data_IF_805508934948
#
_entry.id   IF_805508934948
#
_cell.length_a   1.000
_cell.length_b   1.000
_cell.length_c   1.000
_cell.angle_alpha   90.00
_cell.angle_beta   90.00
_cell.angle_gamma   90.00
#
_symmetry.space_group_name_H-M   'P 1'
#
loop_
_entity.id
_entity.type
_entity.pdbx_description
1 polymer ?
#
# COMPACT_ATOMS: atom_id res chain seq x y z
N UNK A 1 -3.65 -15.77 -2.19
CA UNK A 1 -3.69 -14.83 -1.17
C UNK A 1 -4.24 -13.69 -1.58
N UNK A 2 -3.70 -12.88 -2.18
CA UNK A 2 -4.50 -11.52 -2.79
C UNK A 2 -5.80 -11.73 -2.81
N UNK A 3 -6.48 -12.48 -3.30
CA UNK A 3 -8.14 -12.70 -3.71
C UNK A 3 -8.45 -12.93 -2.59
N UNK A 4 -8.27 -13.89 -1.50
CA UNK A 4 -8.44 -13.86 -0.33
C UNK A 4 -8.03 -12.63 0.40
N UNK A 5 -7.89 -11.67 0.34
CA UNK A 5 -7.67 -10.39 1.29
C UNK A 5 -8.73 -9.73 0.80
N UNK A 6 -9.74 -9.58 -0.61
CA UNK A 6 -10.55 -9.08 -1.09
C UNK A 6 -11.75 -9.58 -0.77
N UNK A 7 -11.44 -11.16 -0.72
CA UNK A 7 -12.82 -11.73 -0.60
C UNK A 7 -13.17 -12.13 1.33
N UNK A 8 -12.66 -11.56 1.80
CA UNK A 8 -12.56 -11.51 3.33
C UNK A 8 -13.17 -10.28 4.22
N UNK A 9 -13.99 -9.88 4.80
CA UNK A 9 -14.30 -8.58 5.05
C UNK A 9 -12.91 -7.63 5.74
N UNK A 10 -12.33 -8.94 6.61
CA UNK A 10 -11.93 -8.27 7.60
C UNK A 10 -10.54 -9.60 7.88
N UNK A 11 -9.24 -9.20 7.65
CA UNK A 11 -8.09 -10.33 7.29
C UNK A 11 -7.04 -9.81 8.82
N UNK A 12 -7.09 -10.39 10.08
CA UNK A 12 -6.05 -10.45 11.40
C UNK A 12 -5.02 -11.16 11.15
N UNK A 13 -5.16 -12.03 9.99
CA UNK A 13 -3.71 -13.20 10.17
C UNK A 13 -3.26 -13.69 9.40
N UNK A 14 -2.41 -14.26 8.54
CA UNK A 14 -2.33 -15.34 7.72
C UNK A 14 -2.76 -17.14 8.23
N UNK A 15 -3.10 -16.69 9.41
CA UNK A 15 -3.86 -18.03 10.19
C UNK A 15 -5.06 -17.97 9.89
N UNK A 16 -5.73 -16.40 10.29
CA UNK A 16 -6.75 -16.29 9.51
C UNK A 16 -7.20 -16.63 8.17
N UNK A 17 -6.80 -16.18 7.02
CA UNK A 17 -6.74 -15.98 5.66
C UNK A 17 -7.10 -17.90 5.51
N UNK A 18 -5.97 -18.36 6.27
CA UNK A 18 -5.83 -20.13 6.05
C UNK A 18 -7.42 -20.55 6.31
N UNK A 19 -7.77 -20.35 7.50
CA UNK A 19 -8.63 -21.13 8.50
C UNK A 19 -9.95 -20.80 7.48
N UNK A 20 -10.29 -19.50 6.84
CA UNK A 20 -11.08 -19.12 6.81
C UNK A 20 -12.25 -18.84 5.28
N UNK A 21 -10.71 -19.20 4.34
CA UNK A 21 -10.30 -19.15 2.53
C UNK A 21 -9.58 -19.97 2.08
N UNK A 22 -8.74 -20.08 2.25
CA UNK A 22 -7.43 -20.75 1.71
C UNK A 22 -7.88 -22.48 1.64
N UNK A 23 -8.04 -22.75 2.99
CA UNK A 23 -7.36 -23.80 3.08
C UNK A 23 -8.84 -24.76 2.16
N UNK A 24 -9.70 -24.20 1.72
CA UNK A 24 -11.07 -24.58 0.69
C UNK A 24 -10.41 -24.98 -0.48
N UNK A 25 -9.24 -23.56 -0.69
CA UNK A 25 -9.12 -24.05 -2.49
C UNK A 25 -7.59 -24.30 -2.55
N UNK A 26 -7.40 -24.75 -1.91
CA UNK A 26 -5.63 -25.18 -2.10
C UNK A 26 -5.05 -26.37 -0.83
N UNK A 27 -4.65 -27.52 -1.08
CA UNK A 27 -4.09 -28.53 -0.10
C UNK A 27 -2.76 -27.97 0.34
N UNK A 28 -2.20 -26.81 0.24
CA UNK A 28 -1.08 -26.22 0.48
C UNK A 28 -1.23 -25.99 2.04
N UNK A 29 0.03 -26.24 3.11
CA UNK A 29 -0.01 -26.25 4.61
C UNK A 29 -0.21 -25.02 4.82
N UNK A 30 -0.56 -24.68 6.11
CA UNK A 30 -0.05 -23.40 6.29
C UNK A 30 0.75 -22.42 6.77
N UNK A 31 2.16 -23.49 6.78
CA UNK A 31 3.68 -23.23 6.84
C UNK A 31 3.91 -22.75 5.28
N UNK A 32 3.53 -23.24 4.73
CA UNK A 32 3.72 -22.78 3.13
C UNK A 32 3.93 -21.18 3.18
N UNK A 33 2.56 -21.13 3.37
CA UNK A 33 1.95 -19.45 3.66
C UNK A 33 2.80 -18.35 4.42
N UNK A 34 2.75 -18.90 5.24
CA UNK A 34 3.86 -18.30 6.26
C UNK A 34 5.72 -18.25 6.13
N UNK A 35 5.85 -19.35 5.05
CA UNK A 35 6.89 -19.47 4.34
C UNK A 35 7.24 -18.68 3.39
N UNK A 36 6.37 -17.94 2.58
CA UNK A 36 6.14 -17.02 1.80
C UNK A 36 6.07 -15.60 1.81
N UNK A 37 5.43 -15.04 3.22
CA UNK A 37 5.63 -14.28 3.66
C UNK A 37 6.78 -13.73 4.69
N UNK A 38 7.22 -14.98 5.05
CA UNK A 38 8.74 -14.18 5.96
C UNK A 38 10.02 -14.55 4.58
N UNK A 39 9.88 -15.42 3.43
CA UNK A 39 11.31 -15.30 2.57
C UNK A 39 10.90 -15.04 1.50
N UNK A 40 9.94 -14.89 0.89
CA UNK A 40 9.92 -14.88 -0.46
C UNK A 40 9.98 -13.42 -0.79
N UNK A 41 11.29 -13.32 -1.83
CA UNK A 41 11.64 -12.17 -2.14
C UNK A 41 10.73 -11.38 -3.54
N UNK A 42 9.55 -10.80 -2.88
CA UNK A 42 9.06 -10.07 -3.93
C UNK A 42 9.62 -8.76 -4.57
N UNK A 43 9.41 -8.63 -6.11
CA UNK A 43 9.73 -7.47 -6.41
C UNK A 43 8.95 -6.46 -6.26
N UNK A 44 8.82 -6.15 -5.19
CA UNK A 44 7.72 -4.59 -4.53
C UNK A 44 7.77 -3.56 -5.82
N UNK A 45 8.78 -3.31 -6.36
CA UNK A 45 8.97 -2.26 -7.15
C UNK A 45 8.00 -2.29 -8.92
N UNK A 46 8.71 -3.55 -8.81
CA UNK A 46 7.99 -4.06 -10.07
C UNK A 46 6.27 -4.40 -9.95
N UNK A 47 5.80 -4.25 -9.08
CA UNK A 47 4.55 -5.08 -8.70
C UNK A 47 4.14 -3.14 -8.18
N UNK A 48 5.16 -2.04 -7.83
CA UNK A 48 4.33 -0.73 -7.97
C UNK A 48 3.96 0.01 -9.26
N UNK A 49 4.99 -0.68 -10.19
CA UNK A 49 5.26 0.26 -11.36
C UNK A 49 4.15 -0.66 -12.31
N UNK A 50 4.04 -1.98 -11.96
CA UNK A 50 3.00 -2.57 -13.13
C UNK A 50 1.65 -2.00 -12.07
N UNK A 51 1.24 -1.80 -11.26
CA UNK A 51 0.24 -1.67 -10.48
C UNK A 51 -0.14 0.21 -11.36
N UNK A 52 0.66 0.75 -10.85
CA UNK A 52 0.67 2.30 -11.88
C UNK A 52 0.40 2.34 -13.43
N UNK A 53 1.20 1.38 -13.78
CA UNK A 53 0.64 1.19 -15.32
C UNK A 53 -0.91 0.40 -15.67
N UNK A 54 -0.98 -0.24 -15.17
CA UNK A 54 -2.27 -0.99 -15.38
C UNK A 54 -3.61 0.25 -15.04
N UNK A 55 -3.39 1.12 -13.66
CA UNK A 55 -4.10 2.06 -13.52
C UNK A 55 -4.70 3.23 -14.89
N UNK A 56 -3.28 3.05 -14.90
CA UNK A 56 -3.17 4.85 -15.40
C UNK A 56 -3.47 4.05 -17.03
N UNK A 57 -4.05 2.75 -17.39
CA UNK A 57 -4.08 2.56 -19.01
C UNK A 57 -5.85 2.30 -18.96
N UNK A 58 -6.44 2.12 -17.35
CA UNK A 58 -7.78 2.02 -17.01
C UNK A 58 -8.20 3.13 -17.28
N UNK A 59 -7.58 4.68 -17.28
CA UNK A 59 -8.40 5.95 -17.40
C UNK A 59 -9.37 5.92 -18.83
N UNK A 60 -10.45 5.79 -18.73
CA UNK A 60 -11.04 6.20 -19.97
C UNK A 60 -10.75 7.30 -21.22
N UNK A 61 -11.42 7.05 -22.33
CA UNK A 61 -10.60 7.91 -23.22
C UNK A 61 -10.81 9.88 -23.09
N UNK A 62 -12.07 9.85 -22.51
CA UNK A 62 -12.72 11.09 -22.59
C UNK A 62 -12.12 11.60 -21.31
N UNK A 63 -11.15 10.96 -20.08
CA UNK A 63 -10.59 11.58 -19.36
C UNK A 63 -9.01 11.57 -19.57
N UNK A 64 -8.64 11.19 -20.22
CA UNK A 64 -7.33 11.36 -20.90
C UNK A 64 -6.71 12.81 -20.23
N UNK A 65 -7.22 13.73 -20.05
CA UNK A 65 -7.08 15.04 -20.66
C UNK A 65 -7.16 15.46 -19.20
N UNK A 66 -7.99 14.96 -18.06
CA UNK A 66 -8.09 14.93 -16.97
C UNK A 66 -6.56 14.77 -16.02
N UNK A 67 -6.68 15.41 -15.08
CA UNK A 67 -5.40 15.56 -13.92
C UNK A 67 -5.37 14.21 -13.24
N UNK A 68 -4.27 13.29 -13.28
CA UNK A 68 -4.28 12.53 -11.79
C UNK A 68 -3.07 12.97 -11.13
N UNK A 69 -3.49 12.46 -9.80
CA UNK A 69 -2.51 12.91 -8.60
C UNK A 69 -2.18 11.74 -8.14
N UNK A 70 -0.99 12.20 -7.56
CA UNK A 70 -0.18 11.12 -6.95
C UNK A 70 0.10 11.83 -5.00
N UNK A 71 -0.81 10.96 -4.36
CA UNK A 71 -1.07 11.57 -3.00
C UNK A 71 0.13 10.68 -2.42
N UNK A 72 0.51 11.10 -1.32
CA UNK A 72 1.16 11.04 -0.65
C UNK A 72 0.85 11.42 1.00
N UNK A 73 1.20 9.99 1.92
CA UNK A 73 0.68 10.17 3.47
C UNK A 73 1.46 9.29 4.09
N UNK A 74 1.94 9.71 5.44
CA UNK A 74 1.84 8.31 6.45
C UNK A 74 0.55 7.96 7.52
N UNK A 75 0.77 6.60 8.03
CA UNK A 75 0.07 6.26 8.91
C UNK A 75 1.01 5.53 9.84
N UNK A 76 0.81 5.77 11.35
CA UNK A 76 0.87 4.64 12.26
C UNK A 76 0.24 4.35 12.75
N UNK A 77 0.99 2.90 13.01
CA UNK A 77 0.28 1.35 13.91
C UNK A 77 1.12 1.26 15.23
N UNK A 78 -0.03 1.64 16.21
CA UNK A 78 1.05 1.42 17.63
C UNK A 78 1.26 -0.27 17.80
N UNK A 79 2.09 -0.60 18.29
CA UNK A 79 2.68 -1.99 18.97
C UNK A 79 2.58 -1.82 20.38
N UNK A 80 2.51 -2.99 20.75
CA UNK A 80 2.33 -3.12 22.21
C UNK A 80 4.00 -4.18 22.71
N UNK A 81 4.38 -3.44 23.55
CA UNK A 81 5.90 -4.10 23.54
C UNK A 81 7.55 -3.66 22.83
N UNK A 82 8.43 -4.22 23.19
CA UNK A 82 9.74 -3.50 22.29
C UNK A 82 10.04 -4.65 22.04
N UNK A 83 9.54 -5.47 21.22
CA UNK A 83 10.36 -6.54 20.78
C UNK A 83 10.12 -6.74 18.94
N UNK A 84 9.40 -5.75 18.72
CA UNK A 84 8.92 -5.54 17.42
C UNK A 84 10.19 -4.93 16.81
N UNK A 85 10.98 -5.38 15.57
CA UNK A 85 11.47 -4.52 14.73
C UNK A 85 11.09 -3.55 14.42
N UNK A 86 12.29 -2.40 14.22
CA UNK A 86 11.85 -1.11 13.73
C UNK A 86 10.54 -0.65 14.54
N UNK A 87 10.28 -1.03 16.33
CA UNK A 87 8.85 -0.07 16.66
C UNK A 87 10.09 0.96 17.08
N UNK A 88 8.99 2.57 17.12
CA UNK A 88 9.77 3.87 17.62
C UNK A 88 8.62 4.23 18.37
N UNK A 89 8.81 5.52 19.30
CA UNK A 89 8.53 6.21 19.73
C UNK A 89 8.00 7.06 19.09
N UNK A 90 6.61 7.11 17.99
CA UNK A 90 5.97 8.27 16.98
C UNK A 90 5.30 9.34 17.80
N UNK A 91 5.55 10.40 17.31
CA UNK A 91 4.33 11.79 17.65
C UNK A 91 3.18 11.51 16.90
N UNK A 92 2.01 11.51 17.53
CA UNK A 92 0.84 11.25 17.04
C UNK A 92 -0.01 12.84 17.27
N UNK A 93 -0.33 13.59 16.04
CA UNK A 93 -0.86 14.84 16.23
C UNK A 93 -2.33 14.90 16.50
N UNK A 94 -3.06 13.39 16.01
CA UNK A 94 -4.50 13.47 16.27
C UNK A 94 -4.84 12.41 17.74
N UNK A 95 -3.81 12.35 18.52
CA UNK A 95 -3.73 11.81 20.18
C UNK A 95 -4.99 12.94 20.96
N UNK A 96 -5.97 12.36 21.03
CA UNK A 96 -6.64 12.35 22.27
C UNK A 96 -6.93 12.10 24.13
N UNK A 97 -5.97 10.78 23.78
CA UNK A 97 -5.93 10.53 25.12
C UNK A 97 -5.09 10.89 25.74
N UNK A 98 -4.29 12.51 26.40
CA UNK A 98 -3.22 12.89 27.41
C UNK A 98 -1.91 12.37 26.61
N UNK A 99 -1.38 11.63 25.87
CA UNK A 99 -0.33 11.32 25.54
C UNK A 99 0.07 11.32 24.10
N UNK A 100 0.55 12.44 23.50
CA UNK A 100 1.16 12.72 22.29
C UNK A 100 1.94 11.85 21.77
N UNK A 101 1.93 10.56 22.16
CA UNK A 101 3.00 9.45 21.73
C UNK A 101 2.08 8.27 21.60
N UNK A 102 3.02 7.45 20.80
CA UNK A 102 2.79 6.19 20.66
C UNK A 102 4.34 5.36 20.21
N UNK A 103 4.17 4.13 20.51
CA UNK A 103 4.91 3.24 20.04
C UNK A 103 4.30 2.52 19.38
N UNK A 104 5.23 2.22 18.08
CA UNK A 104 4.76 1.90 16.78
C UNK A 104 5.92 1.74 15.71
N UNK A 105 4.35 1.53 14.32
CA UNK A 105 5.83 1.38 12.92
C UNK A 105 4.77 3.17 12.32
N UNK A 106 5.46 3.57 11.68
CA UNK A 106 5.26 4.72 10.67
C UNK A 106 5.52 3.98 9.30
N UNK A 107 4.27 4.17 8.56
CA UNK A 107 4.32 3.43 6.83
C UNK A 107 4.46 4.58 6.11
N UNK A 108 5.35 5.30 5.02
CA UNK A 108 5.15 6.11 4.29
C UNK A 108 4.58 5.47 3.12
N UNK A 109 3.01 5.79 2.76
CA UNK A 109 1.79 5.36 1.70
C UNK A 109 1.69 6.47 0.25
N UNK A 110 1.91 5.62 -0.55
CA UNK A 110 1.85 6.21 -2.25
C UNK A 110 0.68 5.77 -3.25
N UNK A 111 -0.42 6.45 -2.53
CA UNK A 111 -1.25 6.67 -3.65
C UNK A 111 -1.73 6.88 -4.83
N UNK A 112 -2.21 6.92 -6.01
CA UNK A 112 -2.69 7.00 -7.46
C UNK A 112 -3.97 7.35 -7.51
N UNK A 113 -4.57 8.53 -7.45
CA UNK A 113 -5.80 9.20 -7.81
C UNK A 113 -6.10 8.92 -9.79
N UNK A 114 -6.86 8.05 -9.91
CA UNK A 114 -7.22 8.47 -11.69
C UNK A 114 -8.85 8.76 -11.48
N UNK A 115 -9.16 9.17 -12.72
CA UNK A 115 -10.58 9.85 -13.03
C UNK A 115 -10.95 8.42 -13.72
N UNK A 116 -12.23 8.23 -13.34
CA UNK A 116 -12.97 7.34 -13.36
C UNK A 116 -14.58 7.51 -13.91
N UNK A 117 -14.91 6.59 -14.91
CA UNK A 117 -16.64 7.32 -15.12
C UNK A 117 -17.15 6.68 -14.36
N UNK A 118 -18.08 7.64 -13.54
CA UNK A 118 -19.41 7.66 -12.73
C UNK A 118 -20.69 7.71 -13.18
N UNK A 119 -21.63 6.94 -13.74
CA UNK A 119 -22.59 7.89 -14.32
C UNK A 119 -22.47 8.72 -16.08
N UNK A 120 -22.72 10.14 -15.15
CA UNK A 120 -22.45 11.31 -16.50
C UNK A 120 -20.88 11.92 -15.70
N UNK A 121 -20.67 11.83 -14.72
CA UNK A 121 -19.69 12.36 -13.93
C UNK A 121 -17.83 11.84 -13.48
N UNK A 122 -16.99 12.72 -14.00
CA UNK A 122 -15.79 11.84 -13.79
C UNK A 122 -15.86 12.09 -12.01
N UNK A 123 -15.08 10.34 -11.47
CA UNK A 123 -14.90 10.43 -9.94
C UNK A 123 -13.39 10.15 -10.40
N UNK A 124 -12.62 10.03 -9.41
CA UNK A 124 -11.32 9.83 -8.69
C UNK A 124 -11.21 8.44 -8.04
N UNK A 125 -11.10 7.09 -8.19
CA UNK A 125 -10.46 5.96 -7.98
C UNK A 125 -9.31 6.45 -7.39
N UNK A 126 -9.04 5.92 -6.19
CA UNK A 126 -7.06 5.99 -5.47
C UNK A 126 -7.04 4.72 -5.80
N UNK A 127 -6.17 4.35 -6.15
CA UNK A 127 -5.23 2.90 -5.93
C UNK A 127 -4.24 3.10 -5.27
N UNK A 128 -3.71 2.40 -4.15
CA UNK A 128 -2.13 1.98 -3.67
C UNK A 128 -1.65 1.70 -4.58
N UNK A 129 -0.46 2.53 -4.48
CA UNK A 129 0.99 1.78 -5.21
C UNK A 129 1.64 1.02 -4.33
N UNK A 130 2.11 1.50 -2.94
CA UNK A 130 2.76 1.34 -2.26
C UNK A 130 2.85 1.26 -0.43
N UNK A 131 3.54 0.66 -0.30
CA UNK A 131 4.00 1.60 1.34
C UNK A 131 5.32 1.38 1.82
N UNK A 132 6.33 2.03 2.64
CA UNK A 132 7.65 1.65 2.98
C UNK A 132 7.34 1.73 4.67
N UNK A 133 8.36 1.18 5.14
CA UNK A 133 8.22 1.51 6.83
C UNK A 133 9.82 2.35 6.79
N UNK A 134 9.11 3.26 7.82
CA UNK A 134 10.35 4.06 8.16
C UNK A 134 11.13 3.95 9.13
N UNK A 135 12.29 4.16 8.86
CA UNK A 135 13.36 3.24 10.45
C UNK A 135 13.91 4.11 10.59
N UNK A 136 13.47 5.73 10.78
CA UNK A 136 14.45 6.69 11.25
C UNK A 136 15.85 7.06 10.95
N UNK A 137 15.96 6.22 10.07
CA UNK A 137 17.61 6.52 9.36
C UNK A 137 17.58 7.46 8.11
N UNK A 138 16.58 7.87 7.92
CA UNK A 138 16.36 9.11 6.75
C UNK A 138 14.94 9.78 7.14
N UNK A 139 14.55 10.90 6.81
CA UNK A 139 13.38 11.50 6.81
C UNK A 139 11.97 11.28 5.98
N UNK A 140 10.74 11.17 6.80
CA UNK A 140 9.91 10.65 5.91
C UNK A 140 9.92 11.32 4.20
N UNK A 141 9.85 12.33 4.07
CA UNK A 141 9.95 12.93 3.09
C UNK A 141 10.56 12.68 2.22
N UNK A 142 12.34 12.10 2.28
CA UNK A 142 13.23 11.85 1.71
C UNK A 142 12.68 10.03 1.46
N UNK A 143 12.00 9.48 1.97
CA UNK A 143 11.34 7.99 1.91
C UNK A 143 10.57 7.74 0.57
N UNK A 144 9.18 9.23 0.62
CA UNK A 144 8.17 9.55 -0.20
C UNK A 144 9.07 10.36 -1.65
N UNK A 145 10.08 10.81 -1.55
CA UNK A 145 10.32 10.86 -2.69
C UNK A 145 11.40 10.08 -3.29
N UNK A 146 11.86 9.10 -2.41
CA UNK A 146 12.56 8.23 -3.75
C UNK A 146 11.51 6.92 -4.21
N UNK A 147 10.13 6.60 -3.40
CA UNK A 147 8.86 6.09 -3.97
C UNK A 147 8.53 7.02 -5.32
N UNK A 148 8.12 8.35 -5.05
CA UNK A 148 8.08 9.12 -5.91
C UNK A 148 8.74 8.52 -7.78
N UNK A 149 9.79 8.89 -7.26
CA UNK A 149 11.59 9.03 -8.20
C UNK A 149 10.60 7.47 -9.19
N UNK A 150 10.45 6.15 -8.35
CA UNK A 150 10.44 5.16 -8.80
C UNK A 150 9.32 4.59 -10.03
N UNK A 151 8.05 5.42 -9.27
CA UNK A 151 6.91 5.29 -10.02
C UNK A 151 6.82 6.29 -11.40
N UNK A 152 7.78 7.75 -10.77
CA UNK A 152 7.70 8.39 -11.81
C UNK A 152 7.95 7.66 -14.18
N UNK A 153 8.47 7.10 -14.13
CA UNK A 153 8.68 6.31 -15.54
C UNK A 153 7.52 5.93 -16.05
N UNK A 154 6.64 5.59 -15.48
CA UNK A 154 5.37 4.85 -15.76
C UNK A 154 4.35 6.31 -16.19
N UNK A 155 4.57 7.48 -15.34
CA UNK A 155 4.02 8.63 -16.13
C UNK A 155 4.38 9.61 -17.65
N UNK A 156 5.90 9.33 -17.61
CA UNK A 156 6.62 10.02 -18.66
C UNK A 156 5.89 9.15 -20.37
N UNK A 157 6.13 7.40 -20.14
CA UNK A 157 5.57 6.50 -20.86
C UNK A 157 3.94 7.41 -21.39
N UNK A 158 3.07 7.73 -20.63
CA UNK A 158 1.52 7.80 -20.77
C UNK A 158 1.89 9.15 -22.21
N UNK A 159 2.41 10.14 -21.68
CA UNK A 159 2.62 11.40 -22.50
C UNK A 159 3.24 10.98 -24.44
N UNK A 160 3.31 9.66 -24.19
CA UNK A 160 3.99 9.60 -25.53
C UNK A 160 3.26 8.55 -26.33
N UNK A 161 2.01 8.34 -26.05
CA UNK A 161 0.57 7.68 -26.69
C UNK A 161 -0.30 8.79 -27.32
#
# INVERSE_FOLDING_TARGET
MILSILALESVHSIRFLYRHFLSGITEKSLNVFYYVCSYAKADYSRFMNTTARIALHLIPEEFKDQPVFLCIDDTMVSKFGMKFENVSKLFDHAAHNGSSYLNGHCFVSIMLCIPVKNHDHALYLSVPLGYRMWQKKESKLKLAASMVRQVMPEFAAKKQV
#
